data_IF_600591194982
#
_entry.id   IF_600591194982
#
_cell.length_a   1.000
_cell.length_b   1.000
_cell.length_c   1.000
_cell.angle_alpha   90.00
_cell.angle_beta   90.00
_cell.angle_gamma   90.00
#
_symmetry.space_group_name_H-M   'P 1'
#
loop_
_entity.id
_entity.type
_entity.pdbx_description
1 polymer ?
#
# COMPACT_ATOMS: atom_id res chain seq x y z
N UNK A 1 25.70 31.87 2.18
CA UNK A 1 26.31 30.28 2.21
C UNK A 1 26.42 29.86 1.23
N UNK A 2 27.71 29.17 0.61
CA UNK A 2 28.32 28.72 -0.21
C UNK A 2 28.07 27.27 0.20
N UNK A 3 27.37 26.17 -0.99
CA UNK A 3 26.89 24.85 -0.69
C UNK A 3 28.69 24.41 -1.47
N UNK A 4 28.97 23.46 -0.45
CA UNK A 4 30.31 23.03 -0.40
C UNK A 4 29.99 22.29 -1.54
N UNK A 5 31.14 21.57 -2.58
CA UNK A 5 30.89 20.94 -3.25
C UNK A 5 30.04 19.12 -3.09
N UNK A 6 30.38 18.72 -2.05
CA UNK A 6 29.53 17.79 -1.48
C UNK A 6 28.49 17.81 -1.36
N UNK A 7 27.80 18.89 -1.23
CA UNK A 7 26.62 19.16 -0.67
C UNK A 7 25.83 19.43 -2.48
N UNK A 8 26.77 19.83 -2.89
CA UNK A 8 26.20 20.03 -4.65
C UNK A 8 25.97 18.81 -5.34
N UNK A 9 26.81 17.68 -5.08
CA UNK A 9 26.66 16.68 -5.17
C UNK A 9 25.72 15.76 -4.87
N UNK A 10 25.62 15.81 -3.50
CA UNK A 10 24.64 15.30 -2.58
C UNK A 10 22.86 15.41 -3.22
N UNK A 11 22.56 16.66 -3.67
CA UNK A 11 21.89 17.93 -4.34
C UNK A 11 21.15 16.83 -5.23
N UNK A 12 22.35 16.69 -6.65
CA UNK A 12 22.24 16.23 -7.76
C UNK A 12 21.70 14.50 -7.70
N UNK A 13 22.48 13.88 -6.52
CA UNK A 13 22.13 12.84 -6.50
C UNK A 13 20.22 12.04 -6.04
N UNK A 14 20.16 13.33 -4.73
CA UNK A 14 18.77 13.46 -4.12
C UNK A 14 17.82 13.82 -5.33
N UNK A 15 17.87 14.82 -6.18
CA UNK A 15 17.13 14.73 -7.32
C UNK A 15 16.16 13.99 -8.72
N UNK A 16 17.96 13.10 -8.37
CA UNK A 16 17.56 11.50 -9.57
C UNK A 16 16.97 10.64 -8.41
N UNK A 17 17.15 10.55 -7.30
CA UNK A 17 16.30 9.33 -6.64
C UNK A 17 14.56 9.72 -6.29
N UNK A 18 14.66 11.07 -6.27
CA UNK A 18 13.35 11.62 -6.18
C UNK A 18 12.13 11.69 -7.17
N UNK A 19 12.80 11.49 -8.21
CA UNK A 19 12.48 11.18 -10.03
C UNK A 19 11.82 9.84 -10.08
N UNK A 20 12.68 9.15 -9.90
CA UNK A 20 12.19 7.35 -9.57
C UNK A 20 11.56 7.27 -8.69
N UNK A 21 11.85 7.29 -7.03
CA UNK A 21 10.99 6.91 -6.18
C UNK A 21 9.19 8.13 -5.98
N UNK A 22 9.44 8.66 -6.85
CA UNK A 22 7.66 9.34 -7.34
C UNK A 22 7.17 8.54 -8.55
N UNK A 23 7.49 8.23 -9.15
CA UNK A 23 7.25 7.03 -10.37
C UNK A 23 6.37 6.20 -9.71
N UNK A 24 7.43 5.57 -8.96
CA UNK A 24 6.84 4.27 -8.43
C UNK A 24 6.03 4.28 -7.22
N UNK A 25 6.02 5.25 -6.63
CA UNK A 25 5.04 5.58 -5.18
C UNK A 25 3.71 5.72 -6.00
N UNK A 26 3.54 6.76 -7.26
CA UNK A 26 2.35 7.09 -7.98
C UNK A 26 1.18 5.64 -8.26
N UNK A 27 3.06 5.08 -8.92
CA UNK A 27 2.56 3.52 -9.83
C UNK A 27 1.43 2.89 -8.40
N UNK A 28 2.34 2.60 -7.06
CA UNK A 28 1.59 1.97 -6.28
C UNK A 28 0.50 2.61 -5.85
N UNK A 29 0.37 3.75 -5.64
CA UNK A 29 -0.91 4.65 -4.91
C UNK A 29 -2.38 4.55 -5.96
N UNK A 30 -2.02 4.44 -7.43
CA UNK A 30 -2.68 3.82 -8.27
C UNK A 30 -3.66 2.80 -8.68
N UNK A 31 -2.40 1.43 -8.19
CA UNK A 31 -2.66 -0.13 -7.53
C UNK A 31 -3.73 0.15 -6.71
N UNK A 32 -3.32 0.15 -5.82
CA UNK A 32 -4.06 0.46 -4.18
C UNK A 32 -5.25 1.09 -4.45
N UNK A 33 -5.19 2.19 -5.35
CA UNK A 33 -7.11 3.02 -5.37
C UNK A 33 -7.60 1.52 -6.11
N UNK A 34 -7.28 1.60 -7.13
CA UNK A 34 -8.23 0.24 -8.09
C UNK A 34 -8.49 -0.80 -7.25
N UNK A 35 -7.68 -1.38 -6.27
CA UNK A 35 -8.03 -2.48 -5.61
C UNK A 35 -9.39 -1.94 -4.42
N UNK A 36 -9.20 -0.65 -3.56
CA UNK A 36 -10.31 0.01 -2.87
C UNK A 36 -11.68 -0.34 -4.10
N UNK A 37 -11.46 0.37 -4.97
CA UNK A 37 -12.63 0.48 -5.81
C UNK A 37 -13.16 -0.88 -6.40
N UNK A 38 -12.51 -1.53 -6.34
CA UNK A 38 -12.74 -2.88 -7.01
C UNK A 38 -13.39 -3.78 -5.83
N UNK A 39 -12.71 -3.98 -4.65
CA UNK A 39 -13.38 -4.17 -3.27
C UNK A 39 -15.22 -3.43 -3.27
N UNK A 40 -14.69 -2.32 -3.51
CA UNK A 40 -16.42 -1.40 -3.12
C UNK A 40 -17.30 -1.53 -3.87
N UNK A 41 -17.30 -1.94 -5.55
CA UNK A 41 -18.02 -2.19 -6.49
C UNK A 41 -18.33 -3.96 -6.33
N UNK A 42 -17.58 -4.89 -5.63
CA UNK A 42 -18.09 -6.07 -5.35
C UNK A 42 -17.77 -6.93 -6.43
N UNK A 43 -17.05 -6.64 -7.73
CA UNK A 43 -16.76 -7.51 -8.82
C UNK A 43 -15.99 -8.88 -8.38
N UNK A 44 -15.98 -9.76 -9.08
CA UNK A 44 -15.18 -10.48 -9.23
C UNK A 44 -13.50 -10.61 -9.01
N UNK A 45 -13.30 -9.81 -9.78
CA UNK A 45 -11.70 -9.47 -10.09
C UNK A 45 -11.17 -8.71 -8.61
N UNK A 46 -12.15 -8.49 -7.68
CA UNK A 46 -11.69 -7.46 -6.23
C UNK A 46 -10.93 -8.19 -5.70
N UNK A 47 -10.49 -10.17 -5.72
CA UNK A 47 -9.41 -10.80 -5.19
C UNK A 47 -8.33 -10.16 -5.97
N UNK A 48 -7.97 -10.50 -7.17
CA UNK A 48 -6.30 -10.43 -7.74
C UNK A 48 -6.03 -8.94 -8.20
N UNK A 49 -6.99 -7.63 -7.75
CA UNK A 49 -6.72 -6.70 -7.55
C UNK A 49 -5.98 -6.12 -6.10
N UNK A 50 -6.56 -7.03 -5.36
CA UNK A 50 -5.90 -7.23 -3.92
C UNK A 50 -5.08 -7.63 -3.73
N UNK A 51 -4.30 -8.75 -4.31
CA UNK A 51 -2.88 -9.78 -4.81
C UNK A 51 -2.31 -9.25 -5.51
N UNK A 52 -2.71 -7.92 -6.68
CA UNK A 52 -1.96 -7.32 -7.30
C UNK A 52 -1.46 -6.21 -6.84
N UNK A 53 -2.38 -5.45 -5.56
CA UNK A 53 -1.89 -4.18 -5.10
C UNK A 53 -0.74 -4.79 -3.70
N UNK A 54 -0.98 -6.19 -3.29
CA UNK A 54 0.08 -6.92 -2.32
C UNK A 54 1.23 -6.95 -3.01
N UNK A 55 1.42 -7.91 -3.96
CA UNK A 55 2.96 -7.76 -4.73
C UNK A 55 3.63 -6.64 -4.83
N UNK A 56 2.69 -5.10 -5.54
CA UNK A 56 3.42 -4.11 -5.59
C UNK A 56 3.73 -3.03 -4.49
N UNK A 57 3.08 -3.53 -3.25
CA UNK A 57 3.59 -2.91 -1.97
C UNK A 57 5.53 -3.11 -1.33
N UNK A 58 4.93 -4.95 -1.23
CA UNK A 58 6.01 -5.46 -1.29
C UNK A 58 7.39 -4.90 -1.83
N UNK A 59 7.37 -5.27 -3.31
CA UNK A 59 7.79 -4.48 -4.21
C UNK A 59 8.75 -3.17 -3.86
N UNK A 60 7.88 -2.43 -3.66
CA UNK A 60 8.08 -0.97 -2.88
C UNK A 60 8.89 -0.65 -1.77
N UNK A 61 8.88 -1.63 -0.46
CA UNK A 61 9.46 -1.63 0.10
C UNK A 61 10.69 -2.53 0.35
N UNK A 62 10.78 -3.68 -0.62
CA UNK A 62 12.06 -4.37 -1.23
C UNK A 62 13.03 -3.20 -1.54
N UNK A 63 12.45 -2.38 -2.05
CA UNK A 63 13.27 -1.48 -2.78
C UNK A 63 13.73 0.37 -2.45
N UNK A 64 13.16 -0.12 -0.58
CA UNK A 64 13.19 1.25 0.02
C UNK A 64 12.39 2.27 0.08
N UNK A 65 11.70 2.24 -0.73
CA UNK A 65 10.88 3.11 -1.44
C UNK A 65 9.76 3.83 -0.58
N UNK A 66 9.24 2.86 0.16
CA UNK A 66 8.36 3.03 1.28
C UNK A 66 8.36 2.17 2.42
N UNK A 67 8.23 2.57 3.75
CA UNK A 67 8.89 1.68 4.92
C UNK A 67 8.07 0.16 4.58
N UNK A 68 8.96 -0.87 5.10
CA UNK A 68 7.99 -2.06 5.80
C UNK A 68 6.60 -2.13 6.33
N UNK A 69 7.14 -1.39 7.75
CA UNK A 69 5.61 -0.99 8.41
C UNK A 69 4.49 -0.18 7.50
N UNK A 70 5.08 0.64 6.36
CA UNK A 70 4.02 1.29 6.15
C UNK A 70 3.45 0.31 4.66
N UNK A 71 4.21 -0.40 4.13
CA UNK A 71 3.54 -1.90 3.46
C UNK A 71 2.67 -2.50 3.99
N UNK A 72 3.19 -3.07 5.27
CA UNK A 72 1.96 -4.04 5.80
C UNK A 72 0.97 -3.16 6.31
N UNK A 73 1.21 -2.45 7.14
CA UNK A 73 -0.41 -1.27 7.01
C UNK A 73 -1.59 -1.21 6.32
N UNK A 74 -0.96 -0.81 4.98
CA UNK A 74 -1.72 -0.99 3.86
C UNK A 74 -2.24 -2.34 3.67
N UNK A 75 -1.38 -3.50 3.27
CA UNK A 75 -1.86 -4.72 3.15
C UNK A 75 -3.04 -4.95 4.17
N UNK A 76 -2.61 -5.32 5.42
CA UNK A 76 -3.57 -5.17 6.24
C UNK A 76 -5.24 -4.54 6.14
N UNK A 77 -4.67 -3.17 5.61
CA UNK A 77 -6.27 -2.13 5.87
C UNK A 77 -6.65 -2.80 4.31
N UNK A 78 -6.05 -3.69 3.25
CA UNK A 78 -6.84 -4.40 2.06
C UNK A 78 -6.78 -5.17 2.64
N UNK A 79 -7.03 -6.36 2.84
CA UNK A 79 -7.20 -7.13 3.64
C UNK A 79 -8.30 -7.70 4.37
N UNK A 80 -8.59 -6.98 5.28
CA UNK A 80 -9.68 -6.33 6.19
C UNK A 80 -10.87 -5.78 5.60
N UNK A 81 -10.32 -4.93 4.21
CA UNK A 81 -11.85 -4.59 3.65
C UNK A 81 -12.19 -5.38 2.70
N UNK A 82 -11.47 -6.11 2.59
CA UNK A 82 -11.84 -7.64 1.68
C UNK A 82 -12.64 -8.60 2.07
N UNK A 83 -12.38 -8.72 3.45
CA UNK A 83 -13.33 -9.14 4.41
C UNK A 83 -14.43 -8.85 4.98
N UNK A 84 -14.34 -7.46 4.94
CA UNK A 84 -15.48 -7.08 5.45
C UNK A 84 -16.63 -6.80 4.47
N UNK A 85 -16.42 -6.60 3.06
CA UNK A 85 -16.80 -6.67 1.79
C UNK A 85 -17.27 -8.13 1.64
N UNK A 86 -16.96 -9.05 1.65
CA UNK A 86 -17.23 -10.40 1.28
C UNK A 86 -18.25 -10.77 2.47
N UNK A 87 -18.81 -10.56 3.89
CA UNK A 87 -19.40 -10.88 4.64
C UNK A 87 -20.41 -9.52 4.78
N UNK A 88 -21.32 -9.63 3.87
CA UNK A 88 -22.70 -9.39 4.60
C UNK A 88 -23.06 -9.86 5.81
N UNK A 89 -23.66 -8.65 6.63
CA UNK A 89 -23.72 -8.72 8.05
C UNK A 89 -23.70 -9.88 8.64
N UNK A 90 -22.69 -10.80 9.23
CA UNK A 90 -23.53 -11.20 10.32
C UNK A 90 -23.94 -11.01 11.39
N UNK A 91 -24.68 -10.84 11.86
CA UNK A 91 -25.36 -10.95 13.44
C UNK A 91 -23.95 -11.32 14.24
N UNK A 92 -23.95 -10.53 15.55
CA UNK A 92 -23.27 -10.28 16.78
C UNK A 92 -23.56 -11.92 17.41
N UNK A 93 -23.14 -13.07 17.32
CA UNK A 93 -23.90 -14.08 17.99
C UNK A 93 -22.70 -13.88 19.64
N UNK A 94 -23.91 -13.57 20.40
CA UNK A 94 -23.47 -13.67 21.99
C UNK A 94 -22.87 -14.88 22.21
N UNK A 95 -22.13 -14.27 23.50
CA UNK A 95 -21.23 -15.10 24.51
C UNK A 95 -20.19 -16.49 24.24
N UNK A 96 -19.13 -16.45 24.87
CA UNK A 96 -19.01 -17.14 25.59
C UNK A 96 -18.39 -16.30 26.99
N UNK A 97 -19.04 -15.96 27.67
CA UNK A 97 -18.22 -15.61 29.33
C UNK A 97 -18.05 -16.99 29.74
N UNK A 98 -16.51 -17.52 30.46
CA UNK A 98 -15.91 -18.21 30.68
C UNK A 98 -15.84 -18.20 31.98
N UNK A 99 -16.68 -18.76 32.84
CA UNK A 99 -16.41 -19.01 34.30
C UNK A 99 -15.29 -18.95 34.63
#
# INVERSE_FOLDING_TARGET
MAISSSAAKQRRQSLKRRLRNKSVESEVKTIVTRARKAISTGGEGAKEAVVTAQSALDKAAEKGIIHKNNAARRKSRLALRLKTAAKPAAKPSAKKKKA
#
